data_IF_204502076186
#
_entry.id   IF_204502076186
#
_cell.length_a   1.000
_cell.length_b   1.000
_cell.length_c   1.000
_cell.angle_alpha   90.00
_cell.angle_beta   90.00
_cell.angle_gamma   90.00
#
_symmetry.space_group_name_H-M   'P 1'
#
loop_
_entity.id
_entity.type
_entity.pdbx_description
1 polymer ?
#
# COMPACT_ATOMS: atom_id res chain seq x y z
N UNK A 1 -8.82 21.61 9.34
CA UNK A 1 -7.84 21.61 8.85
C UNK A 1 -8.39 21.83 7.49
N UNK A 2 -7.38 22.37 7.07
CA UNK A 2 -8.12 22.33 4.94
C UNK A 2 -8.03 21.27 4.02
N UNK A 3 -8.96 21.39 2.81
CA UNK A 3 -9.11 20.21 2.15
C UNK A 3 -7.67 19.52 1.61
N UNK A 4 -7.22 20.82 0.94
CA UNK A 4 -5.50 20.05 1.14
C UNK A 4 -5.09 19.16 2.03
N UNK A 5 -5.16 19.83 2.84
CA UNK A 5 -4.39 19.26 4.24
C UNK A 5 -4.80 17.78 4.76
N UNK A 6 -5.76 17.61 4.28
CA UNK A 6 -6.71 16.52 5.04
C UNK A 6 -6.30 15.29 3.45
N UNK A 7 -6.33 15.57 2.20
CA UNK A 7 -6.14 15.08 0.82
C UNK A 7 -4.44 14.11 0.98
N UNK A 8 -3.76 15.47 1.36
CA UNK A 8 -2.20 14.68 1.37
C UNK A 8 -2.30 13.98 2.73
N UNK A 9 -2.89 14.11 3.88
CA UNK A 9 -2.28 13.43 4.86
C UNK A 9 -2.80 11.83 5.07
N UNK A 10 -3.92 11.87 4.50
CA UNK A 10 -4.72 10.74 3.91
C UNK A 10 -4.29 9.94 2.57
N UNK A 11 -4.04 10.78 1.87
CA UNK A 11 -3.41 9.92 0.57
C UNK A 11 -2.01 9.29 1.43
N UNK A 12 -0.95 10.11 2.22
CA UNK A 12 -0.02 9.36 2.58
C UNK A 12 -0.15 8.03 3.41
N UNK A 13 -0.99 8.12 4.31
CA UNK A 13 -1.64 7.17 5.16
C UNK A 13 -2.06 6.14 4.34
N UNK A 14 -2.76 5.93 3.40
CA UNK A 14 -3.24 4.76 2.62
C UNK A 14 -2.15 4.39 1.90
N UNK A 15 -1.43 5.45 1.31
CA UNK A 15 -0.15 4.79 0.49
C UNK A 15 1.09 4.09 1.19
N UNK A 16 1.14 4.81 2.19
CA UNK A 16 2.03 3.86 3.29
C UNK A 16 1.76 2.71 4.00
N UNK A 17 0.27 2.78 4.20
CA UNK A 17 -0.55 1.60 4.99
C UNK A 17 -0.28 0.17 3.88
N UNK A 18 -0.96 0.54 2.66
CA UNK A 18 -1.09 -0.76 1.62
C UNK A 18 0.30 -0.77 0.99
N UNK A 19 1.47 0.04 0.70
CA UNK A 19 2.54 -0.18 0.35
C UNK A 19 3.19 -1.39 1.49
N UNK A 20 2.96 -1.10 2.72
CA UNK A 20 3.36 -2.11 3.93
C UNK A 20 3.01 -3.27 3.89
N UNK A 21 1.48 -3.55 3.53
CA UNK A 21 1.23 -4.67 3.27
C UNK A 21 1.52 -5.52 1.83
N UNK A 22 1.66 -4.69 1.12
CA UNK A 22 2.21 -5.53 -0.29
C UNK A 22 3.47 -6.16 -0.18
N UNK A 23 4.58 -5.27 0.70
CA UNK A 23 5.95 -5.61 1.04
C UNK A 23 5.54 -7.11 2.05
N UNK A 24 5.18 -6.87 2.92
CA UNK A 24 4.39 -7.77 3.86
C UNK A 24 4.24 -9.56 3.21
N UNK A 25 2.95 -9.08 2.29
CA UNK A 25 2.47 -10.10 1.30
C UNK A 25 3.78 -10.48 0.50
N UNK A 26 4.67 -10.01 -0.38
CA UNK A 26 5.67 -10.84 -0.99
C UNK A 26 6.24 -11.07 -0.06
N UNK A 27 6.82 -11.05 1.35
CA UNK A 27 7.66 -11.70 2.00
C UNK A 27 7.16 -12.68 2.29
N UNK A 28 5.89 -12.96 2.99
CA UNK A 28 4.84 -13.76 3.43
C UNK A 28 5.70 -14.13 5.04
N UNK A 29 6.19 -13.40 5.60
CA UNK A 29 6.94 -14.03 6.93
C UNK A 29 6.50 -14.94 7.96
N UNK A 30 5.55 -15.08 7.68
CA UNK A 30 4.22 -15.92 8.96
C UNK A 30 4.31 -17.32 7.67
N UNK A 31 4.79 -17.44 6.92
CA UNK A 31 4.61 -18.80 6.28
C UNK A 31 6.14 -19.60 6.17
N UNK A 32 6.32 -20.32 6.14
CA UNK A 32 7.28 -22.14 5.85
C UNK A 32 6.91 -22.69 4.84
N UNK A 33 8.23 -23.76 4.40
CA UNK A 33 7.44 -24.77 3.60
C UNK A 33 9.00 -25.53 3.85
N UNK A 34 9.06 -26.79 3.26
CA UNK A 34 9.74 -28.03 3.87
C UNK A 34 10.97 -27.69 2.84
N UNK A 35 10.83 -27.13 1.62
CA UNK A 35 12.41 -27.29 0.83
C UNK A 35 12.91 -25.68 0.82
N UNK A 36 12.18 -24.52 2.07
CA UNK A 36 13.14 -23.84 1.74
C UNK A 36 13.45 -23.15 3.33
N UNK A 37 14.55 -22.98 3.25
CA UNK A 37 14.91 -21.93 4.83
C UNK A 37 14.45 -20.80 5.35
N UNK A 38 13.68 -20.01 4.12
CA UNK A 38 13.78 -18.67 4.36
C UNK A 38 12.10 -18.75 4.17
N UNK A 39 10.81 -17.91 4.40
CA UNK A 39 9.04 -18.12 3.94
C UNK A 39 9.01 -17.02 2.78
N UNK A 40 10.12 -16.61 2.35
CA UNK A 40 10.47 -15.70 0.87
C UNK A 40 10.43 -16.36 -0.13
N UNK A 41 11.00 -17.69 -0.26
CA UNK A 41 11.45 -18.89 -1.05
C UNK A 41 9.89 -19.40 -1.55
N UNK A 42 8.46 -19.58 -0.67
CA UNK A 42 7.83 -20.00 -0.86
C UNK A 42 6.98 -19.67 -1.61
N UNK A 43 5.92 -20.77 -2.49
CA UNK A 43 5.27 -20.51 -3.35
C UNK A 43 4.18 -19.25 -2.95
N UNK A 44 3.41 -18.50 -3.75
CA UNK A 44 2.70 -17.58 -2.94
C UNK A 44 1.47 -18.12 -3.23
N UNK A 45 0.69 -18.60 -1.82
CA UNK A 45 -1.24 -19.31 -1.88
C UNK A 45 -1.93 -17.93 -3.04
N UNK A 46 -3.21 -18.47 -4.10
CA UNK A 46 -3.61 -17.58 -4.66
C UNK A 46 -4.37 -16.85 -3.59
N UNK A 47 -5.04 -16.62 -2.35
CA UNK A 47 -5.45 -16.11 -1.51
C UNK A 47 -4.53 -14.80 -1.02
N UNK A 48 -3.54 -15.15 -0.77
CA UNK A 48 -2.33 -14.08 -0.37
C UNK A 48 -2.32 -13.04 -1.60
N UNK A 49 -1.82 -14.14 -2.79
CA UNK A 49 -1.85 -13.25 -4.24
C UNK A 49 -3.10 -12.32 -4.39
N UNK A 50 -4.10 -12.39 -4.09
CA UNK A 50 -5.82 -11.67 -3.77
C UNK A 50 -5.41 -10.56 -3.44
N UNK A 51 -5.21 -11.21 -1.82
CA UNK A 51 -4.93 -9.73 -0.44
C UNK A 51 -3.52 -8.63 -1.01
N UNK A 52 -2.46 -9.10 -1.35
CA UNK A 52 -1.35 -8.59 -2.20
C UNK A 52 -1.81 -7.32 -3.43
N UNK A 53 -2.59 -8.20 -4.45
CA UNK A 53 -3.26 -7.55 -5.68
C UNK A 53 -4.07 -6.49 -5.19
N UNK A 54 -4.81 -6.73 -4.11
CA UNK A 54 -6.31 -5.17 -3.87
C UNK A 54 -5.27 -4.50 -2.85
N UNK A 55 -4.25 -4.59 -2.11
CA UNK A 55 -3.51 -3.93 -1.30
C UNK A 55 -2.60 -2.71 -2.73
N UNK A 56 -1.96 -3.68 -3.59
CA UNK A 56 -1.57 -2.48 -4.60
C UNK A 56 -2.71 -2.03 -5.44
N UNK A 57 -3.69 -2.43 -5.27
CA UNK A 57 -4.57 -1.34 -6.20
C UNK A 57 -4.64 -0.14 -5.04
N UNK A 58 -5.16 -0.33 -3.51
CA UNK A 58 -4.99 0.36 -2.51
C UNK A 58 -4.37 1.97 -2.57
N UNK A 59 -2.70 1.27 -2.91
CA UNK A 59 -1.31 1.48 -2.84
C UNK A 59 -1.31 3.26 -4.20
N UNK A 60 -2.05 2.44 -5.00
CA UNK A 60 -2.11 3.19 -6.54
C UNK A 60 -3.54 4.64 -6.06
N UNK A 61 -4.10 4.13 -5.57
CA UNK A 61 -5.51 4.95 -5.41
C UNK A 61 -5.02 5.94 -4.32
N UNK A 62 -4.24 5.43 -3.13
CA UNK A 62 -2.97 6.66 -2.00
C UNK A 62 -2.40 7.25 -3.01
N UNK A 63 -2.07 6.74 -3.73
CA UNK A 63 -0.97 7.88 -4.35
C UNK A 63 -1.48 8.95 -5.26
N UNK A 64 -2.69 8.17 -5.88
CA UNK A 64 -3.43 9.30 -6.55
C UNK A 64 -3.95 10.43 -5.78
N UNK A 65 -4.58 10.22 -4.45
CA UNK A 65 -5.39 10.79 -3.17
C UNK A 65 -4.10 11.78 -2.96
N UNK A 66 -2.79 11.37 -2.78
CA UNK A 66 -1.83 12.22 -2.10
C UNK A 66 -1.60 13.11 -3.28
N UNK A 67 -1.45 12.55 -4.55
CA UNK A 67 -0.97 13.74 -6.15
C UNK A 67 -1.67 14.97 -5.99
N UNK A 68 -3.28 14.38 -5.84
CA UNK A 68 -4.23 15.25 -5.81
C UNK A 68 -4.04 16.49 -5.42
N UNK A 69 -4.10 15.96 -3.82
CA UNK A 69 -3.76 16.89 -2.47
C UNK A 69 -2.22 17.85 -2.96
N UNK A 70 -0.98 17.34 -3.37
CA UNK A 70 -0.23 18.29 -3.75
C UNK A 70 -0.52 19.06 -4.69
N UNK A 71 -0.92 18.71 -5.58
CA UNK A 71 -1.83 19.72 -6.76
C UNK A 71 -2.43 20.55 -6.37
N UNK A 72 -3.40 20.76 -5.26
CA UNK A 72 -4.43 21.53 -5.25
C UNK A 72 -3.53 22.73 -4.70
N UNK A 73 -3.96 24.05 -5.50
CA UNK A 73 -3.33 25.19 -5.15
C UNK A 73 -4.26 25.79 -4.17
N UNK A 74 -3.09 26.56 -3.40
CA UNK A 74 -3.78 27.14 -2.18
C UNK A 74 -4.84 28.52 -3.14
N UNK A 75 -5.92 28.92 -2.75
CA UNK A 75 -6.67 29.76 -2.75
C UNK A 75 -6.57 30.57 -1.95
N UNK A 76 -5.55 31.99 -2.51
CA UNK A 76 -5.57 32.97 -1.21
C UNK A 76 -7.23 33.38 -0.74
N UNK A 77 -7.34 33.70 0.41
CA UNK A 77 -8.43 34.23 1.09
C UNK A 77 -8.03 35.54 1.55
#
# INVERSE_FOLDING_TARGET
MGTRTRLIASGTAIAMISGAVVVLYFFQPWRSCEYEDTSAGCSMLPNDAAAMGVAAMVFVVGIVVLAAGLLMRRVPT
#
